data_IF_611856724236
#
_entry.id   IF_611856724236
#
_cell.length_a   1.000
_cell.length_b   1.000
_cell.length_c   1.000
_cell.angle_alpha   90.00
_cell.angle_beta   90.00
_cell.angle_gamma   90.00
#
_symmetry.space_group_name_H-M   'P 1'
#
loop_
_entity.id
_entity.type
_entity.pdbx_description
1 polymer ?
#
# COMPACT_ATOMS: atom_id res chain seq x y z
N UNK A 1 17.81 9.57 -13.66
CA UNK A 1 16.68 8.56 -14.45
C UNK A 1 16.82 7.38 -13.02
N UNK A 2 15.10 7.30 -13.44
CA UNK A 2 14.76 6.04 -12.90
C UNK A 2 14.17 4.74 -14.00
N UNK A 3 14.87 3.70 -14.18
CA UNK A 3 14.32 2.78 -14.86
C UNK A 3 13.95 1.38 -14.10
N UNK A 4 12.87 1.22 -14.10
CA UNK A 4 11.73 0.30 -14.08
C UNK A 4 11.90 -0.99 -14.51
N UNK A 5 12.61 -1.76 -14.38
CA UNK A 5 13.38 -3.28 -15.17
C UNK A 5 11.78 -4.11 -15.22
N UNK A 6 11.02 -4.27 -13.94
CA UNK A 6 9.75 -5.15 -14.14
C UNK A 6 9.12 -4.61 -13.51
N UNK A 7 7.93 -4.80 -13.82
CA UNK A 7 6.53 -4.39 -12.90
C UNK A 7 6.03 -5.67 -12.81
N UNK A 8 5.90 -5.70 -10.90
CA UNK A 8 5.25 -6.95 -10.10
C UNK A 8 3.67 -6.77 -10.90
N UNK A 9 2.96 -8.02 -10.40
CA UNK A 9 1.92 -8.17 -11.14
C UNK A 9 1.39 -8.07 -9.69
N UNK A 10 0.04 -7.10 -9.67
CA UNK A 10 -1.11 -6.82 -8.71
C UNK A 10 -1.72 -7.86 -8.07
N UNK A 11 -1.60 -7.75 -6.60
CA UNK A 11 -2.37 -8.95 -6.30
C UNK A 11 -3.79 -8.70 -6.29
N UNK A 12 -4.14 -10.19 -6.88
CA UNK A 12 -5.65 -10.29 -6.93
C UNK A 12 -6.63 -9.62 -6.32
N UNK A 13 -7.52 -8.55 -5.84
CA UNK A 13 -8.14 -7.81 -5.43
C UNK A 13 -9.70 -8.95 -6.10
N UNK A 14 -10.38 -9.14 -4.93
CA UNK A 14 -11.82 -9.57 -5.20
C UNK A 14 -12.58 -8.26 -4.98
N UNK A 15 -13.74 -8.13 -5.11
CA UNK A 15 -14.58 -6.92 -4.73
C UNK A 15 -14.70 -7.30 -2.97
N UNK A 16 -14.60 -8.34 -2.94
CA UNK A 16 -14.85 -8.53 -1.12
C UNK A 16 -13.64 -8.38 -0.29
N UNK A 17 -12.26 -8.20 -0.78
CA UNK A 17 -11.70 -7.95 -0.51
C UNK A 17 -11.29 -6.23 -0.62
N UNK A 18 -12.09 -6.00 -1.72
CA UNK A 18 -11.52 -4.33 -1.81
C UNK A 18 -12.86 -3.59 -0.85
N UNK A 19 -14.08 -4.07 -0.15
CA UNK A 19 -15.01 -3.44 0.21
C UNK A 19 -14.18 -3.58 1.64
N UNK A 20 -14.01 -4.70 2.37
CA UNK A 20 -13.16 -4.61 3.24
C UNK A 20 -11.68 -4.00 3.72
N UNK A 21 -11.10 -4.22 2.76
CA UNK A 21 -9.93 -2.61 2.66
C UNK A 21 -10.53 -1.18 2.58
N UNK A 22 -11.59 -0.87 2.07
CA UNK A 22 -12.24 0.54 2.14
C UNK A 22 -12.30 0.16 3.44
N UNK A 23 -12.86 -0.32 4.60
CA UNK A 23 -13.21 0.08 5.39
C UNK A 23 -12.81 -0.16 6.97
N UNK A 24 -11.67 -0.91 6.47
CA UNK A 24 -10.64 -1.30 7.32
C UNK A 24 -9.33 -0.39 7.65
N UNK A 25 -9.63 0.24 6.16
CA UNK A 25 -7.53 1.06 6.16
C UNK A 25 -7.76 1.83 6.84
N UNK A 26 -6.34 1.57 7.39
CA UNK A 26 -5.86 2.71 7.97
C UNK A 26 -4.34 3.87 7.31
N UNK A 27 -4.44 5.13 8.14
CA UNK A 27 -3.54 5.91 7.46
C UNK A 27 -2.34 5.53 8.19
N UNK A 28 -1.16 5.33 7.26
CA UNK A 28 0.08 5.67 7.69
C UNK A 28 0.94 6.70 7.34
N UNK A 29 1.21 7.43 8.72
CA UNK A 29 2.20 8.41 8.67
C UNK A 29 4.30 8.45 7.97
N UNK A 30 4.35 7.00 8.16
CA UNK A 30 5.38 6.43 7.55
C UNK A 30 5.63 5.11 6.98
N UNK A 31 6.51 5.35 5.78
CA UNK A 31 6.27 4.55 4.97
C UNK A 31 7.69 3.24 5.09
N UNK A 32 7.63 2.37 5.83
CA UNK A 32 8.43 1.54 6.57
C UNK A 32 9.32 0.59 5.14
N UNK A 33 10.42 -0.08 5.38
CA UNK A 33 10.90 -0.94 4.32
C UNK A 33 10.22 -1.92 4.11
N UNK A 34 9.52 -2.50 4.91
CA UNK A 34 8.86 -3.76 4.99
C UNK A 34 7.28 -3.79 4.25
N UNK A 35 6.93 -2.48 4.41
CA UNK A 35 5.54 -1.28 3.93
C UNK A 35 5.89 -1.19 2.42
N UNK A 36 7.11 -1.06 2.18
CA UNK A 36 7.25 -1.07 0.58
C UNK A 36 6.88 -2.25 -0.15
N UNK A 37 7.41 -3.28 0.31
CA UNK A 37 6.93 -4.29 -0.48
C UNK A 37 5.77 -5.36 -0.10
N UNK A 38 5.38 -4.82 0.61
CA UNK A 38 3.64 -5.35 1.56
C UNK A 38 2.48 -5.10 0.16
N UNK A 39 1.91 -6.32 -0.06
CA UNK A 39 0.75 -6.11 -0.97
C UNK A 39 -0.50 -5.16 -0.09
N UNK A 40 -0.41 -5.22 0.94
CA UNK A 40 -1.60 -4.41 1.95
C UNK A 40 -0.91 -3.19 1.80
N UNK A 41 0.31 -2.52 1.55
CA UNK A 41 0.65 -1.10 1.44
C UNK A 41 0.00 -0.58 0.43
N UNK A 42 -0.84 0.84 0.09
CA UNK A 42 -1.12 1.38 -0.90
C UNK A 42 -0.77 3.08 -0.75
N UNK A 43 -0.35 3.76 -1.36
CA UNK A 43 -0.64 4.96 -1.92
C UNK A 43 -1.37 5.50 -2.73
N UNK A 44 -2.12 5.92 -1.96
CA UNK A 44 -3.80 6.78 -2.78
C UNK A 44 -3.78 7.91 -2.84
N UNK A 45 -3.80 8.67 -4.02
CA UNK A 45 -4.31 10.05 -4.17
C UNK A 45 -5.41 10.98 -3.68
N UNK A 46 -5.85 11.62 -2.97
CA UNK A 46 -6.97 12.13 -2.51
C UNK A 46 -6.76 13.13 -2.90
N UNK A 47 -8.10 13.91 -3.21
CA UNK A 47 -8.60 15.33 -3.64
C UNK A 47 -9.56 15.35 -2.87
N UNK A 48 -8.79 16.72 -2.13
CA UNK A 48 -9.60 17.23 -1.01
C UNK A 48 -10.38 18.88 -1.47
N UNK A 49 -11.61 18.41 -0.90
CA UNK A 49 -13.12 19.74 -1.78
C UNK A 49 -13.09 20.29 -0.99
N UNK A 50 -12.52 20.39 0.38
CA UNK A 50 -13.09 20.50 1.92
C UNK A 50 -12.76 22.68 2.39
N UNK A 51 -11.58 22.87 1.45
CA UNK A 51 -11.46 24.28 1.15
C UNK A 51 -11.56 24.92 -0.87
N UNK A 52 -11.76 26.17 -0.41
CA UNK A 52 -12.27 26.79 -1.33
C UNK A 52 -11.41 26.54 -2.87
N UNK A 53 -9.90 25.69 -2.46
CA UNK A 53 -9.41 25.39 -3.49
C UNK A 53 -9.58 23.47 -3.32
N UNK A 54 -9.36 23.03 -4.28
CA UNK A 54 -8.65 21.73 -4.65
C UNK A 54 -7.76 21.33 -4.59
N UNK A 55 -6.85 20.67 -3.11
CA UNK A 55 -5.94 19.88 -2.96
C UNK A 55 -5.62 18.41 -3.62
N UNK A 56 -4.62 18.45 -4.15
CA UNK A 56 -4.40 17.01 -4.32
C UNK A 56 -3.23 16.85 -3.47
N UNK A 57 -3.00 15.16 -2.63
CA UNK A 57 -2.01 14.82 -2.20
C UNK A 57 -1.84 13.63 -2.02
N UNK A 58 -1.04 12.71 -1.71
CA UNK A 58 -1.07 11.64 -1.47
C UNK A 58 -1.04 10.76 -0.09
N UNK A 59 -1.54 9.71 0.63
CA UNK A 59 -1.22 9.37 1.83
C UNK A 59 -1.72 7.84 1.73
N UNK A 60 -0.60 7.11 2.46
CA UNK A 60 0.27 5.84 2.45
C UNK A 60 -0.69 5.08 3.61
N UNK A 61 -1.59 3.71 2.92
CA UNK A 61 -2.74 3.40 4.09
C UNK A 61 -2.18 1.95 4.00
N UNK A 62 -2.38 1.29 5.13
CA UNK A 62 -2.64 -0.30 5.11
C UNK A 62 -3.61 -0.65 5.16
N UNK A 63 -4.33 -1.29 3.90
CA UNK A 63 -5.39 -2.30 3.36
C UNK A 63 -5.85 -3.22 4.16
N UNK A 64 -4.71 -3.64 5.15
CA UNK A 64 -4.89 -4.70 5.93
C UNK A 64 -5.13 -4.11 7.78
N UNK A 65 -5.60 -2.98 7.60
CA UNK A 65 -6.03 -2.05 8.69
C UNK A 65 -4.95 -2.22 10.16
N UNK A 66 -4.00 -2.27 9.72
CA UNK A 66 -3.01 -2.17 11.10
C UNK A 66 -2.66 -0.56 11.34
N UNK A 67 -2.61 -0.42 12.55
CA UNK A 67 -2.23 1.45 13.16
C UNK A 67 -1.20 1.31 13.20
N UNK A 68 -0.14 0.39 13.44
CA UNK A 68 1.48 0.42 13.62
C UNK A 68 2.35 -1.02 12.75
N UNK A 69 3.02 -0.05 11.91
CA UNK A 69 3.86 -1.15 10.99
C UNK A 69 4.26 -2.05 12.16
N UNK A 70 5.18 -1.21 13.97
CA UNK A 70 6.10 -2.07 14.46
C UNK A 70 5.01 -3.60 15.19
N UNK A 71 3.67 -3.14 14.90
CA UNK A 71 2.68 -4.54 15.73
C UNK A 71 2.47 -5.59 14.27
N UNK A 72 2.76 -5.06 13.29
CA UNK A 72 2.50 -5.95 12.00
C UNK A 72 2.90 -6.80 11.48
N UNK A 73 2.11 -8.49 12.12
CA UNK A 73 2.41 -9.64 12.24
C UNK A 73 3.35 -9.91 10.76
N UNK A 74 2.74 -9.01 9.56
CA UNK A 74 3.70 -9.76 8.23
C UNK A 74 4.70 -8.62 7.89
N UNK A 75 5.20 -7.79 8.98
CA UNK A 75 6.37 -6.79 8.70
C UNK A 75 7.67 -7.97 8.38
N UNK A 76 8.02 -8.38 9.21
CA UNK A 76 9.21 -9.57 9.46
C UNK A 76 9.13 -10.36 7.51
N UNK A 77 7.90 -10.37 7.31
CA UNK A 77 8.69 -11.76 6.08
C UNK A 77 8.33 -10.30 4.70
N UNK A 78 8.32 -8.98 4.57
CA UNK A 78 8.75 -8.16 3.81
C UNK A 78 10.00 -7.12 3.91
N UNK A 79 10.19 -7.27 5.53
CA UNK A 79 11.20 -6.52 5.94
C UNK A 79 12.83 -6.76 5.28
N UNK A 80 13.17 -8.38 4.83
CA UNK A 80 14.45 -9.14 5.29
C UNK A 80 14.85 -9.23 3.77
N UNK A 81 14.23 -9.04 2.79
CA UNK A 81 14.55 -9.21 1.10
C UNK A 81 15.58 -8.75 0.41
N UNK A 82 16.42 -7.64 1.00
CA UNK A 82 17.84 -7.72 0.94
C UNK A 82 18.91 -9.02 0.51
N UNK A 83 18.53 -9.17 -0.58
CA UNK A 83 19.75 -10.34 -1.07
C UNK A 83 19.37 -11.81 -1.49
N UNK A 84 17.91 -12.46 -0.42
CA UNK A 84 17.87 -13.83 -1.03
C UNK A 84 16.71 -13.99 -2.19
N UNK A 85 16.76 -14.36 -3.47
CA UNK A 85 16.05 -14.70 -4.07
C UNK A 85 16.18 -16.41 -4.37
N UNK A 86 15.02 -16.93 -3.93
CA UNK A 86 14.68 -18.17 -4.44
C UNK A 86 13.34 -18.70 -3.44
N UNK A 87 11.94 -18.75 -3.75
CA UNK A 87 11.17 -19.37 -2.89
C UNK A 87 10.81 -18.77 -1.62
N UNK A 88 9.79 -17.28 -2.95
CA UNK A 88 8.54 -16.28 -2.56
C UNK A 88 7.51 -17.21 -3.16
N UNK A 89 6.34 -16.90 -2.18
CA UNK A 89 4.75 -17.09 -2.74
C UNK A 89 4.68 -15.78 -3.89
N UNK A 90 4.42 -16.59 -4.51
CA UNK A 90 4.14 -15.75 -6.36
C UNK A 90 2.83 -14.58 -5.80
N UNK A 91 2.92 -13.19 -5.19
CA UNK A 91 2.20 -12.67 -5.06
C UNK A 91 2.79 -11.16 -4.62
N UNK A 92 3.93 -10.33 -5.67
CA UNK A 92 4.97 -9.40 -5.45
C UNK A 92 3.56 -8.13 -5.22
N UNK A 93 3.48 -7.39 -4.39
CA UNK A 93 2.89 -6.46 -4.23
C UNK A 93 3.23 -5.50 -5.28
N UNK A 94 2.57 -4.47 -6.14
CA UNK A 94 2.60 -3.09 -6.51
C UNK A 94 1.62 -2.69 -6.49
N UNK A 95 2.59 -1.79 -5.63
CA UNK A 95 1.70 -0.08 -5.39
C UNK A 95 0.62 0.79 -6.43
N UNK A 96 -0.65 0.44 -5.85
CA UNK A 96 -1.52 0.74 -6.76
C UNK A 96 -1.86 2.18 -6.71
N UNK A 97 -1.88 3.19 -7.48
CA UNK A 97 -2.20 4.93 -7.15
C UNK A 97 -3.97 4.35 -7.24
N UNK A 98 -4.78 4.63 -6.17
CA UNK A 98 -5.83 4.78 -6.45
C UNK A 98 -6.21 5.90 -6.02
N UNK A 99 -7.25 6.53 -6.77
CA UNK A 99 -7.81 8.51 -6.73
C UNK A 99 -9.26 7.78 -5.52
N UNK A 100 -9.11 8.24 -4.10
CA UNK A 100 -10.27 8.00 -3.52
C UNK A 100 -10.87 9.69 -3.08
N UNK A 101 -12.01 10.37 -3.79
CA UNK A 101 -12.89 11.53 -3.38
C UNK A 101 -13.25 11.94 -1.56
N UNK A 102 -12.56 12.46 -0.94
CA UNK A 102 -13.23 12.41 0.52
C UNK A 102 -13.88 13.96 0.41
N UNK A 103 -15.59 13.81 0.39
CA UNK A 103 -16.19 14.75 0.67
C UNK A 103 -16.49 14.57 2.35
#
# INVERSE_FOLDING_TARGET
RIDIEQRGEPPQWDASKALVARETATLQENQPEGCIQCPFGALIDVEDTRYSEMKTYRQLYCLNGIPDYRDCYLYPSYADRSEKSSKLPSNSASCMTRKVNVT
#
